data_IF_748246996991
#
_entry.id   IF_748246996991
#
_cell.length_a   1.000
_cell.length_b   1.000
_cell.length_c   1.000
_cell.angle_alpha   90.00
_cell.angle_beta   90.00
_cell.angle_gamma   90.00
#
_symmetry.space_group_name_H-M   'P 1'
#
loop_
_entity.id
_entity.type
_entity.pdbx_description
1 polymer ?
#
# COMPACT_ATOMS: atom_id res chain seq x y z
N UNK A 1 -32.86 7.61 -9.99
CA UNK A 1 -32.11 6.82 -8.67
C UNK A 1 -30.70 7.80 -8.58
N UNK A 2 -30.82 9.02 -7.17
CA UNK A 2 -29.49 8.68 -6.70
C UNK A 2 -28.83 8.10 -6.66
N UNK A 3 -27.17 7.55 -7.26
CA UNK A 3 -25.82 6.64 -6.67
C UNK A 3 -26.11 6.93 -5.36
N UNK A 4 -25.49 5.83 -4.99
CA UNK A 4 -25.12 5.78 -3.49
C UNK A 4 -23.99 6.38 -2.99
N UNK A 5 -23.86 7.13 -2.29
CA UNK A 5 -22.14 8.16 -2.14
C UNK A 5 -21.68 7.36 -0.97
N UNK A 6 -20.49 7.22 -0.97
CA UNK A 6 -19.56 7.59 -2.33
C UNK A 6 -19.75 6.60 -3.76
N UNK A 7 -19.82 7.14 -5.11
CA UNK A 7 -20.10 6.68 -6.30
C UNK A 7 -19.02 7.00 -6.90
N UNK A 8 -18.03 6.39 -7.38
CA UNK A 8 -17.23 6.79 -8.43
C UNK A 8 -17.22 6.58 -10.02
N UNK A 9 -17.15 7.73 -10.98
CA UNK A 9 -17.29 7.34 -11.90
C UNK A 9 -16.19 6.53 -12.74
N UNK A 10 -15.49 6.83 -12.17
CA UNK A 10 -13.93 6.07 -12.63
C UNK A 10 -13.39 5.30 -11.57
N UNK A 11 -12.38 4.07 -11.65
CA UNK A 11 -11.57 3.03 -10.17
C UNK A 11 -10.85 4.69 -10.35
N UNK A 12 -11.12 4.83 -8.34
CA UNK A 12 -10.35 5.72 -7.78
C UNK A 12 -8.74 5.18 -8.18
N UNK A 13 -7.56 6.15 -8.13
CA UNK A 13 -6.11 6.19 -8.17
C UNK A 13 -6.15 5.27 -6.87
N UNK A 14 -5.26 4.20 -6.66
CA UNK A 14 -4.93 3.25 -5.08
C UNK A 14 -4.10 4.37 -4.11
N UNK A 15 -3.17 5.25 -5.12
CA UNK A 15 -2.69 6.37 -3.65
C UNK A 15 -3.65 7.36 -3.76
N UNK A 16 -3.79 8.18 -4.54
CA UNK A 16 -4.46 9.38 -4.25
C UNK A 16 -6.35 9.35 -4.24
N UNK A 17 -6.99 8.85 -4.64
CA UNK A 17 -7.94 8.68 -4.75
C UNK A 17 -8.79 7.69 -3.57
N UNK A 18 -8.13 6.43 -2.87
CA UNK A 18 -8.55 5.91 -1.88
C UNK A 18 -8.42 6.93 -0.38
N UNK A 19 -8.98 6.57 0.37
CA UNK A 19 -9.07 7.37 2.04
C UNK A 19 -7.93 6.51 2.96
N UNK A 20 -7.42 7.61 3.53
CA UNK A 20 -6.55 7.08 4.57
C UNK A 20 -6.79 6.32 5.82
N UNK A 21 -8.07 5.90 5.86
CA UNK A 21 -8.44 4.80 7.06
C UNK A 21 -9.27 5.76 7.79
N UNK A 22 -10.51 5.46 9.05
CA UNK A 22 -11.02 5.42 9.28
C UNK A 22 -10.79 6.41 10.57
N UNK A 23 -9.19 6.17 11.06
CA UNK A 23 -8.45 7.05 12.43
C UNK A 23 -7.19 6.73 12.34
N UNK A 24 -6.60 7.28 11.33
CA UNK A 24 -4.89 7.56 11.19
C UNK A 24 -4.68 8.35 12.54
N UNK A 25 -3.63 7.36 13.12
CA UNK A 25 -2.71 6.77 12.71
C UNK A 25 -2.82 5.09 12.87
N UNK A 26 -4.19 5.53 14.33
CA UNK A 26 -4.12 4.15 15.01
C UNK A 26 -4.81 3.28 13.92
N UNK A 27 -5.64 3.40 12.85
CA UNK A 27 -6.41 2.07 11.99
C UNK A 27 -6.27 2.92 10.49
N UNK A 28 -5.62 2.53 9.82
CA UNK A 28 -5.41 3.12 8.39
C UNK A 28 -5.87 1.88 8.02
N UNK A 29 -5.97 2.39 6.17
CA UNK A 29 -6.43 1.52 5.28
C UNK A 29 -4.88 1.10 4.95
N UNK A 30 -5.16 -0.20 4.53
CA UNK A 30 -3.52 -0.65 3.24
C UNK A 30 -4.02 -1.38 1.68
N UNK A 31 -3.80 -0.97 1.41
CA UNK A 31 -3.91 -0.91 -0.21
C UNK A 31 -2.74 -2.46 -0.50
N UNK A 32 -3.16 -3.64 -0.81
CA UNK A 32 -2.01 -4.88 -0.80
C UNK A 32 -1.30 -4.90 -2.11
N UNK A 33 -0.07 -4.74 -2.41
CA UNK A 33 0.31 -4.90 -3.83
C UNK A 33 0.65 -6.62 -4.10
N UNK A 34 1.37 -6.74 -2.25
CA UNK A 34 2.00 -8.30 -2.84
C UNK A 34 1.82 -8.99 -1.56
N UNK A 35 1.74 -10.41 -1.69
CA UNK A 35 0.87 -11.36 -0.65
C UNK A 35 2.32 -12.44 -0.87
N UNK A 36 2.53 -12.81 0.71
CA UNK A 36 3.32 -13.77 1.30
C UNK A 36 3.53 -14.91 -0.05
N UNK A 37 2.29 -15.54 -0.90
CA UNK A 37 2.34 -16.57 -1.88
C UNK A 37 2.86 -15.87 -3.28
N UNK A 38 3.42 -14.27 -3.58
CA UNK A 38 4.07 -13.88 -4.19
C UNK A 38 5.40 -14.33 -5.27
N UNK A 39 5.70 -14.68 -5.81
CA UNK A 39 6.90 -14.83 -6.42
C UNK A 39 7.82 -13.69 -7.30
N UNK A 40 6.46 -12.51 -7.49
CA UNK A 40 7.15 -11.49 -8.00
C UNK A 40 6.87 -10.18 -7.41
N UNK A 41 8.07 -9.27 -7.19
CA UNK A 41 7.59 -8.07 -6.56
C UNK A 41 6.65 -6.60 -7.65
N UNK A 42 5.38 -6.45 -7.16
CA UNK A 42 4.22 -5.66 -7.78
C UNK A 42 4.60 -4.53 -7.05
N UNK A 43 4.84 -3.61 -7.86
CA UNK A 43 4.37 -1.82 -7.31
C UNK A 43 3.13 -1.47 -8.38
N UNK A 44 2.44 -0.51 -7.52
CA UNK A 44 1.72 0.58 -8.78
C UNK A 44 2.37 1.61 -9.54
N UNK A 45 2.31 1.28 -10.82
CA UNK A 45 2.65 2.54 -11.75
C UNK A 45 1.77 3.60 -10.73
N UNK A 46 2.78 4.32 -10.60
CA UNK A 46 1.81 5.91 -10.09
C UNK A 46 1.48 7.22 -10.71
N UNK A 47 1.60 6.43 -12.78
CA UNK A 47 1.02 7.81 -12.94
C UNK A 47 -0.74 6.91 -13.43
N UNK A 48 -0.56 5.75 -13.96
CA UNK A 48 -2.10 4.74 -14.18
C UNK A 48 -2.94 4.35 -13.21
N UNK A 49 -2.15 4.04 -11.64
CA UNK A 49 -2.67 3.20 -10.47
C UNK A 49 -3.08 2.19 -10.78
N UNK A 50 -2.09 1.73 -11.65
CA UNK A 50 -2.54 -0.33 -11.87
C UNK A 50 -1.39 -0.54 -11.02
N UNK A 51 -1.64 -1.87 -10.99
CA UNK A 51 -0.32 -2.84 -10.41
C UNK A 51 0.29 -3.34 -11.54
N UNK A 52 1.93 -3.18 -11.44
CA UNK A 52 2.96 -3.52 -12.51
C UNK A 52 3.94 -4.33 -12.06
N UNK A 53 4.37 -5.10 -12.39
CA UNK A 53 5.48 -5.99 -12.27
C UNK A 53 6.87 -5.26 -12.04
N UNK A 54 7.40 -4.64 -11.03
CA UNK A 54 8.56 -4.48 -11.44
C UNK A 54 9.86 -5.52 -11.32
N UNK A 55 10.15 -6.48 -11.02
CA UNK A 55 10.70 -7.51 -10.79
C UNK A 55 10.31 -8.77 -10.41
N UNK A 56 11.23 -10.05 -10.86
CA UNK A 56 10.63 -11.01 -10.34
C UNK A 56 12.00 -11.22 -8.82
N UNK A 57 11.35 -12.19 -8.22
CA UNK A 57 11.88 -13.02 -6.77
C UNK A 57 13.53 -12.89 -7.40
N UNK A 58 14.64 -12.41 -6.86
CA UNK A 58 15.59 -12.47 -7.16
C UNK A 58 16.52 -14.05 -6.80
N UNK A 59 15.80 -14.44 -5.19
CA UNK A 59 15.98 -15.60 -4.01
C UNK A 59 14.98 -16.54 -4.33
N UNK A 60 15.34 -17.43 -3.05
CA UNK A 60 14.28 -18.38 -2.64
C UNK A 60 13.05 -17.71 -1.38
N UNK A 61 13.43 -16.00 -1.32
CA UNK A 61 12.81 -15.89 -0.13
C UNK A 61 11.46 -15.29 -0.53
N UNK A 62 10.39 -15.68 -0.05
CA UNK A 62 8.80 -14.97 0.09
C UNK A 62 8.90 -13.73 0.70
N UNK A 63 8.34 -12.64 0.74
CA UNK A 63 7.11 -11.86 1.64
C UNK A 63 6.78 -12.29 3.05
N UNK A 64 7.37 -12.33 3.53
CA UNK A 64 6.65 -13.13 5.02
C UNK A 64 5.25 -12.35 5.60
N UNK A 65 4.84 -11.46 4.86
CA UNK A 65 2.86 -10.60 5.12
C UNK A 65 2.72 -10.08 4.47
N UNK A 66 1.46 -9.62 4.30
CA UNK A 66 1.10 -9.10 3.10
C UNK A 66 1.85 -7.47 3.27
N UNK A 67 2.23 -7.00 1.64
CA UNK A 67 2.76 -5.74 1.88
C UNK A 67 2.21 -4.56 0.76
N UNK A 68 2.20 -3.74 1.13
CA UNK A 68 2.12 -2.56 0.71
C UNK A 68 2.34 -1.00 0.94
N UNK A 69 1.11 -0.09 0.57
CA UNK A 69 0.95 1.00 1.33
C UNK A 69 -0.16 1.72 1.55
N UNK A 70 0.14 2.89 2.51
CA UNK A 70 -0.78 3.23 3.32
C UNK A 70 -1.21 4.84 2.65
N UNK A 71 -2.93 5.19 1.64
CA UNK A 71 -3.10 5.92 0.86
C UNK A 71 -2.88 6.95 1.32
N UNK A 72 -2.88 7.99 0.27
CA UNK A 72 -2.54 9.90 0.58
C UNK A 72 -1.11 9.84 1.77
N UNK A 73 -0.37 8.98 1.58
CA UNK A 73 0.77 9.22 2.41
C UNK A 73 1.85 9.40 1.53
N UNK A 74 3.17 10.06 1.43
CA UNK A 74 4.28 10.46 0.46
C UNK A 74 5.67 10.75 1.75
N UNK A 75 6.55 9.92 1.62
CA UNK A 75 7.60 10.04 2.36
C UNK A 75 8.94 10.73 1.60
N UNK A 76 8.49 11.71 2.50
CA UNK A 76 9.75 12.86 1.77
C UNK A 76 10.58 13.55 3.21
N UNK A 77 10.54 14.88 3.27
CA UNK A 77 11.28 15.67 4.55
C UNK A 77 11.20 15.31 6.10
N UNK A 78 9.47 14.86 6.33
CA UNK A 78 9.18 14.58 7.48
C UNK A 78 9.27 13.17 8.03
N UNK A 79 9.46 12.64 6.71
CA UNK A 79 9.93 10.81 7.40
C UNK A 79 11.26 10.71 7.12
N UNK A 80 12.28 11.69 6.26
CA UNK A 80 14.02 12.05 6.09
C UNK A 80 14.13 12.78 7.73
N UNK A 81 13.29 13.63 8.48
CA UNK A 81 13.73 14.09 9.49
C UNK A 81 13.54 12.87 11.09
N UNK A 82 13.20 11.71 10.41
CA UNK A 82 12.87 10.88 11.80
C UNK A 82 14.52 9.98 12.01
N UNK A 83 14.84 9.97 10.25
CA UNK A 83 15.64 8.98 10.41
C UNK A 83 17.54 10.12 10.55
N UNK A 84 18.04 9.63 11.54
CA UNK A 84 19.37 9.93 11.90
C UNK A 84 20.13 10.32 10.76
N UNK A 85 20.33 9.34 9.57
CA UNK A 85 21.08 9.29 8.72
C UNK A 85 20.51 9.34 7.08
N UNK A 86 19.48 9.59 7.34
CA UNK A 86 18.99 9.75 5.89
C UNK A 86 18.77 11.07 5.29
N UNK A 87 19.10 11.50 4.22
CA UNK A 87 19.26 12.91 3.30
C UNK A 87 18.05 13.52 2.91
N UNK A 88 17.03 12.03 2.52
CA UNK A 88 15.90 12.94 2.07
C UNK A 88 14.86 11.45 1.88
N UNK A 89 13.69 11.77 1.81
CA UNK A 89 12.52 10.51 1.52
C UNK A 89 13.07 9.80 -0.09
N UNK A 90 12.19 8.42 0.21
CA UNK A 90 12.28 7.86 -1.09
C UNK A 90 11.70 8.24 -1.94
N UNK A 91 10.46 9.45 -1.82
CA UNK A 91 9.58 9.72 -1.98
C UNK A 91 8.33 8.10 -2.88
N UNK A 92 8.11 7.59 -2.00
CA UNK A 92 6.89 6.47 -2.47
C UNK A 92 6.00 6.88 -1.44
N UNK A 93 4.66 6.31 -1.70
CA UNK A 93 3.97 6.04 -0.60
C UNK A 93 4.19 5.36 0.67
N UNK A 94 3.96 5.79 2.12
CA UNK A 94 4.52 5.37 3.38
C UNK A 94 3.86 3.93 3.05
N UNK A 95 5.18 2.42 3.62
CA UNK A 95 4.79 1.16 3.11
C UNK A 95 4.24 0.67 4.43
N UNK A 96 3.41 -0.19 4.02
CA UNK A 96 3.02 -0.99 5.44
C UNK A 96 3.39 -2.58 5.20
N UNK A 97 3.46 -3.21 6.12
CA UNK A 97 3.63 -5.04 6.65
C UNK A 97 2.17 -4.86 7.33
N UNK A 98 0.87 -6.16 6.69
CA UNK A 98 0.26 -6.42 7.62
C UNK A 98 0.02 -8.32 7.82
N UNK A 99 -0.15 -8.35 9.23
CA UNK A 99 0.19 -9.58 9.32
C UNK A 99 -1.31 -10.13 9.77
N UNK A 100 -1.80 -11.28 9.24
CA UNK A 100 -3.51 -11.84 9.09
C UNK A 100 -2.63 -13.12 9.42
N UNK A 101 -3.53 -13.81 10.64
CA UNK A 101 -3.37 -14.97 10.40
C UNK A 101 -4.27 -15.88 9.39
N UNK A 102 -5.17 -14.98 8.55
CA UNK A 102 -6.02 -15.94 7.67
C UNK A 102 -5.22 -15.63 6.27
N UNK A 103 -5.06 -16.39 5.69
CA UNK A 103 -4.26 -16.70 4.43
C UNK A 103 -5.06 -15.41 3.06
N UNK A 104 -4.36 -14.35 2.72
CA UNK A 104 -4.71 -13.82 2.02
C UNK A 104 -3.83 -13.49 0.53
N UNK A 105 -4.28 -14.54 -0.45
CA UNK A 105 -3.82 -14.82 -1.92
C UNK A 105 -3.84 -13.91 -3.09
N UNK A 106 -4.49 -12.76 -2.74
CA UNK A 106 -4.55 -11.98 -3.83
C UNK A 106 -4.66 -10.61 -3.63
N UNK A 107 -3.77 -9.96 -4.31
CA UNK A 107 -2.76 -8.41 -4.78
C UNK A 107 -4.21 -7.51 -4.72
N UNK A 108 -4.05 -5.91 -5.08
CA UNK A 108 -5.12 -5.42 -5.34
C UNK A 108 -6.38 -5.19 -4.49
N UNK A 109 -6.35 -5.79 -3.36
CA UNK A 109 -7.26 -5.68 -1.90
C UNK A 109 -7.04 -4.33 -1.66
N UNK A 110 -7.55 -3.90 -0.57
CA UNK A 110 -8.37 -2.82 0.65
C UNK A 110 -8.18 -3.72 1.64
N UNK A 111 -7.67 -3.26 2.94
CA UNK A 111 -8.16 -3.86 4.55
C UNK A 111 -7.67 -2.89 5.63
N UNK A 112 -8.76 -2.90 6.35
CA UNK A 112 -8.37 -2.12 7.91
C UNK A 112 -7.01 -2.54 8.46
N UNK A 113 -6.47 -1.89 8.73
CA UNK A 113 -4.96 -2.38 9.67
C UNK A 113 -4.66 -1.29 10.50
N UNK A 114 -4.80 -2.02 12.10
CA UNK A 114 -4.56 -1.37 13.23
C UNK A 114 -2.99 -1.60 13.63
N UNK A 115 -2.17 -0.13 13.35
CA UNK A 115 -0.84 -0.08 13.84
C UNK A 115 -0.38 -0.50 15.20
N UNK A 116 0.45 -1.00 15.46
CA UNK A 116 0.98 -1.53 16.58
C UNK A 116 2.48 -0.92 16.84
#
# INVERSE_FOLDING_TARGET
MKFPPPFYRWRPHPWHGLEVGKNPPHIVHAYIEITPFDLIKYEIDKTTGYLRVDRPQRTSSTPPALYGFVPRTYCDRHVAALATTAERGDGDPLDICVLSERPINRSEVILNARVV
#
